data_IF_789681629739
#
_entry.id   IF_789681629739
#
_cell.length_a   1.000
_cell.length_b   1.000
_cell.length_c   1.000
_cell.angle_alpha   90.00
_cell.angle_beta   90.00
_cell.angle_gamma   90.00
#
_symmetry.space_group_name_H-M   'P 1'
#
loop_
_entity.id
_entity.type
_entity.pdbx_description
1 polymer ?
#
# COMPACT_ATOMS: atom_id res chain seq x y z
N UNK A 1 -11.83 11.37 1.66
CA UNK A 1 -12.14 10.37 2.43
C UNK A 1 -11.97 9.37 1.70
N UNK A 2 -13.32 8.96 0.44
CA UNK A 2 -14.08 7.94 -0.07
C UNK A 2 -12.75 7.18 -0.99
N UNK A 3 -11.39 8.16 -1.61
CA UNK A 3 -10.04 7.82 -2.32
C UNK A 3 -9.31 7.42 -1.21
N UNK A 4 -8.96 7.42 -0.05
CA UNK A 4 -8.46 7.07 0.76
C UNK A 4 -8.67 5.66 1.02
N UNK A 5 -9.99 5.42 1.34
CA UNK A 5 -10.73 4.05 2.28
C UNK A 5 -10.56 3.03 0.68
N UNK A 6 -10.42 3.49 -0.73
CA UNK A 6 -10.67 2.78 -1.78
C UNK A 6 -9.32 2.28 -1.80
N UNK A 7 -8.22 3.17 -1.86
CA UNK A 7 -6.52 2.72 -1.49
C UNK A 7 -6.32 1.93 -0.81
N UNK A 8 -6.76 2.43 0.41
CA UNK A 8 -6.56 1.38 2.09
C UNK A 8 -7.14 -0.16 1.71
N UNK A 9 -8.45 -0.43 0.94
CA UNK A 9 -8.98 -1.30 0.84
C UNK A 9 -8.35 -2.36 -0.68
N UNK A 10 -7.59 -1.50 -1.38
CA UNK A 10 -6.53 -1.95 -2.15
C UNK A 10 -5.27 -2.61 -1.42
N UNK A 11 -4.72 -1.65 -1.01
CA UNK A 11 -3.88 -2.29 -0.25
C UNK A 11 -4.01 -3.81 0.95
N UNK A 12 -4.86 -3.77 1.27
CA UNK A 12 -5.40 -4.67 2.35
C UNK A 12 -5.62 -6.20 1.36
N UNK A 13 -6.44 -5.74 0.37
CA UNK A 13 -6.76 -7.24 -0.60
C UNK A 13 -5.35 -7.32 -1.16
N UNK A 14 -4.55 -6.42 -1.32
CA UNK A 14 -3.37 -6.76 -1.89
C UNK A 14 -2.61 -8.21 -1.45
N UNK A 15 -2.61 -7.77 0.19
CA UNK A 15 -1.48 -8.05 0.83
C UNK A 15 -2.31 -9.56 1.65
N UNK A 16 -3.15 -9.67 1.62
CA UNK A 16 -4.38 -10.73 2.59
C UNK A 16 -3.87 -12.02 1.77
N UNK A 17 -3.45 -12.03 0.31
CA UNK A 17 -3.03 -13.49 -0.55
C UNK A 17 -2.05 -13.88 0.00
N UNK A 18 -1.32 -13.02 -0.52
CA UNK A 18 0.43 -13.53 -0.28
C UNK A 18 0.67 -13.93 1.09
N UNK A 19 0.38 -13.17 2.39
CA UNK A 19 0.61 -12.86 3.74
C UNK A 19 0.30 -14.47 4.36
N UNK A 20 -0.96 -14.68 3.76
CA UNK A 20 -2.35 -15.64 4.43
C UNK A 20 -2.31 -15.32 5.80
N UNK A 21 -2.22 -13.87 6.07
CA UNK A 21 -3.01 -13.20 7.25
C UNK A 21 -4.19 -12.12 6.83
N UNK A 22 -5.18 -12.43 7.34
CA UNK A 22 -6.21 -11.46 6.88
C UNK A 22 -6.05 -10.20 7.25
N UNK A 23 -5.36 -8.92 6.69
CA UNK A 23 -5.20 -7.56 6.66
C UNK A 23 -6.61 -6.82 6.27
N UNK A 24 -7.24 -6.30 7.51
CA UNK A 24 -8.15 -5.43 7.26
C UNK A 24 -8.43 -4.07 7.26
N UNK A 25 -8.82 -3.21 6.74
CA UNK A 25 -9.17 -2.03 6.65
C UNK A 25 -10.25 -1.86 8.09
N UNK A 26 -10.30 -0.78 9.36
CA UNK A 26 -11.44 -1.41 10.20
C UNK A 26 -11.67 0.15 10.22
N UNK A 27 -11.41 1.30 10.26
CA UNK A 27 -11.63 2.65 9.80
C UNK A 27 -10.79 3.68 8.55
N UNK A 28 -11.61 4.78 8.74
CA UNK A 28 -11.14 5.12 8.02
C UNK A 28 -11.76 7.02 8.34
N UNK A 29 -10.90 7.95 8.95
CA UNK A 29 -11.31 8.78 9.45
C UNK A 29 -10.53 10.47 8.63
N UNK A 30 -10.98 11.40 8.81
CA UNK A 30 -10.53 12.48 8.67
C UNK A 30 -9.39 12.83 10.00
N UNK A 31 -8.13 13.47 9.76
CA UNK A 31 -7.18 13.48 10.74
C UNK A 31 -6.79 15.17 10.96
N UNK A 32 -7.05 16.03 12.14
CA UNK A 32 -7.03 17.36 11.92
C UNK A 32 -5.65 17.24 13.31
N UNK A 33 -4.71 17.65 12.82
CA UNK A 33 -3.51 17.90 13.95
C UNK A 33 -3.10 19.55 13.09
N UNK A 34 -3.98 20.32 13.07
CA UNK A 34 -3.55 21.85 12.72
C UNK A 34 -2.65 22.97 13.45
N UNK A 35 -3.37 22.34 14.85
CA UNK A 35 -2.84 23.17 15.76
C UNK A 35 -1.33 22.72 16.08
N UNK A 36 -0.75 21.60 16.12
CA UNK A 36 0.36 20.91 16.40
C UNK A 36 1.84 21.34 15.23
N UNK A 37 0.99 21.30 14.48
CA UNK A 37 1.46 21.67 12.78
C UNK A 37 2.14 23.15 13.14
N UNK A 38 0.86 24.09 13.21
CA UNK A 38 0.90 25.56 13.69
C UNK A 38 2.04 25.58 14.43
N UNK A 39 1.92 24.91 15.80
CA UNK A 39 2.94 25.15 17.16
C UNK A 39 5.01 24.45 16.30
N UNK A 40 4.67 23.56 15.37
CA UNK A 40 6.34 23.08 14.69
C UNK A 40 6.73 24.05 13.69
N UNK A 41 5.51 24.51 12.91
CA UNK A 41 5.89 25.14 11.94
C UNK A 41 6.92 27.03 12.88
N UNK A 42 5.98 27.30 13.62
CA UNK A 42 6.50 28.30 14.69
C UNK A 42 7.89 28.63 15.28
N UNK A 43 7.69 27.17 15.91
CA UNK A 43 9.19 26.76 16.57
C UNK A 43 10.26 26.73 15.66
N UNK A 44 9.90 26.22 14.37
CA UNK A 44 10.82 26.15 13.76
C UNK A 44 11.56 27.38 12.43
N UNK A 45 10.51 28.58 12.72
CA UNK A 45 10.12 29.90 11.78
C UNK A 45 10.08 29.03 10.13
N UNK A 46 9.38 27.92 10.15
CA UNK A 46 8.69 27.65 8.70
C UNK A 46 7.55 28.27 8.17
N UNK A 47 7.10 28.41 7.09
CA UNK A 47 5.98 29.22 6.55
C UNK A 47 4.97 27.71 6.98
N UNK A 48 3.57 28.36 7.11
CA UNK A 48 2.02 26.91 7.90
C UNK A 48 2.34 26.57 6.11
N UNK A 49 1.85 25.15 5.67
CA UNK A 49 1.51 24.95 4.92
C UNK A 49 -0.19 25.05 4.91
N UNK A 50 -1.03 25.72 4.74
CA UNK A 50 -2.40 26.02 4.30
C UNK A 50 -2.42 24.95 3.60
N UNK A 51 -3.79 24.32 3.80
CA UNK A 51 -4.42 23.04 3.09
C UNK A 51 -3.77 21.76 2.89
N UNK A 52 -3.10 21.53 4.04
CA UNK A 52 -2.69 20.66 3.84
C UNK A 52 -3.69 19.68 4.76
N UNK A 53 -4.33 18.43 4.20
CA UNK A 53 -5.44 17.01 4.55
C UNK A 53 -5.23 15.99 4.81
N UNK A 54 -5.10 15.44 6.15
CA UNK A 54 -4.70 14.40 6.22
C UNK A 54 -5.79 13.38 6.88
N UNK A 55 -5.44 11.86 6.75
CA UNK A 55 -6.19 10.95 6.69
C UNK A 55 -5.55 10.00 7.88
N UNK A 56 -6.73 9.16 8.90
CA UNK A 56 -5.97 8.46 9.60
C UNK A 56 -7.04 7.42 9.53
N UNK A 57 -5.97 6.21 9.00
CA UNK A 57 -6.69 4.72 8.36
C UNK A 57 -5.73 3.74 9.64
N UNK A 58 -6.74 3.18 10.24
CA UNK A 58 -7.08 2.28 10.92
C UNK A 58 -7.02 0.63 9.97
N UNK A 59 -6.05 -0.34 10.47
CA UNK A 59 -5.14 -1.30 9.75
C UNK A 59 -5.66 -2.62 10.64
N UNK A 60 -6.31 -3.51 10.55
CA UNK A 60 -6.25 -5.13 11.29
C UNK A 60 -5.33 -5.68 11.12
N UNK A 61 -4.33 -6.37 11.75
CA UNK A 61 -3.33 -6.92 10.82
C UNK A 61 -3.15 -8.30 12.30
N UNK A 62 -3.53 -9.58 11.74
CA UNK A 62 -3.27 -10.44 12.98
C UNK A 62 -4.36 -10.14 14.19
N UNK A 63 -4.96 -9.32 14.11
CA UNK A 63 -6.03 -8.83 14.79
C UNK A 63 -5.73 -7.87 16.19
N UNK A 64 -4.31 -6.83 15.74
CA UNK A 64 -3.86 -6.20 16.09
C UNK A 64 -4.13 -4.68 15.81
N UNK A 65 -4.44 -3.65 16.03
CA UNK A 65 -4.85 -2.44 14.86
C UNK A 65 -3.84 -1.43 14.80
N UNK A 66 -3.28 -1.01 13.65
CA UNK A 66 -2.52 -0.30 13.38
C UNK A 66 -2.87 1.05 12.40
N UNK A 67 -2.38 2.17 13.43
CA UNK A 67 -2.86 3.15 12.77
C UNK A 67 -2.30 4.05 11.83
N UNK A 68 -2.39 4.37 10.51
CA UNK A 68 -1.63 4.87 9.49
C UNK A 68 -2.02 6.28 8.81
N UNK A 69 -1.15 7.41 9.19
CA UNK A 69 -1.50 8.87 8.75
C UNK A 69 -1.04 9.10 7.26
N UNK A 70 -1.77 9.42 6.45
CA UNK A 70 -1.69 9.92 4.92
C UNK A 70 -1.77 11.21 4.87
N UNK A 71 -1.71 11.68 4.03
CA UNK A 71 -1.39 13.08 3.29
C UNK A 71 -2.68 12.59 1.98
N UNK A 72 -4.31 12.98 2.53
CA UNK A 72 -5.57 13.04 1.33
C UNK A 72 -5.20 13.71 0.74
N UNK A 73 -4.82 14.54 0.38
CA UNK A 73 -4.64 15.10 -0.93
C UNK A 73 -3.10 14.86 -2.31
N UNK A 74 -2.79 13.25 -2.01
CA UNK A 74 -2.43 12.33 -2.76
C UNK A 74 -3.49 11.76 -4.08
N UNK A 75 -2.81 12.10 -5.57
CA UNK A 75 -3.30 10.91 -6.25
C UNK A 75 -3.70 9.55 -5.59
N UNK A 76 -4.79 8.61 -6.30
CA UNK A 76 -5.13 7.12 -5.84
C UNK A 76 -3.50 6.69 -5.41
N UNK A 77 -2.67 6.26 -6.27
CA UNK A 77 -1.36 5.38 -6.61
C UNK A 77 -0.42 6.54 -5.73
N UNK A 78 -0.44 7.89 -5.51
CA UNK A 78 0.48 8.34 -3.91
C UNK A 78 -0.08 7.46 -2.84
N UNK A 79 -1.45 7.80 -2.66
CA UNK A 79 -1.98 6.84 -1.27
C UNK A 79 -1.85 5.86 -1.15
N UNK A 80 -1.88 4.85 -2.34
CA UNK A 80 -1.38 3.28 -2.33
C UNK A 80 -0.07 3.29 -1.92
N UNK A 81 0.63 4.18 -2.69
CA UNK A 81 2.15 3.92 -2.34
C UNK A 81 2.10 3.97 -0.50
N UNK A 82 2.17 5.56 -0.17
CA UNK A 82 2.57 5.71 1.42
C UNK A 82 1.78 4.64 2.70
N UNK A 83 0.41 4.14 1.85
CA UNK A 83 -0.25 2.90 2.85
C UNK A 83 0.31 1.85 2.79
N UNK A 84 0.81 1.44 1.43
CA UNK A 84 1.66 0.18 1.08
C UNK A 84 2.76 0.11 2.36
N UNK A 85 3.49 1.13 2.27
CA UNK A 85 4.58 1.44 2.73
C UNK A 85 4.54 1.25 4.53
N UNK A 86 3.70 1.82 4.88
CA UNK A 86 3.29 1.99 6.07
C UNK A 86 2.63 1.26 6.71
N UNK A 87 2.06 0.20 6.25
CA UNK A 87 1.42 -1.37 6.37
C UNK A 87 2.45 -2.19 6.13
N UNK A 88 3.47 -2.17 5.46
CA UNK A 88 4.67 -3.26 5.60
C UNK A 88 5.27 -2.73 6.54
N UNK A 89 5.90 -1.53 7.25
CA UNK A 89 6.73 -1.68 8.36
C UNK A 89 6.06 -2.00 9.43
N UNK A 90 4.64 -1.93 10.02
CA UNK A 90 4.07 -2.08 10.94
C UNK A 90 3.42 -3.55 10.89
N UNK A 91 3.39 -3.79 9.87
CA UNK A 91 3.06 -5.29 9.57
C UNK A 91 4.26 -6.37 9.72
N UNK A 92 5.33 -6.17 9.46
CA UNK A 92 6.72 -6.79 9.62
C UNK A 92 7.25 -6.51 11.64
N UNK A 93 6.81 -5.30 11.59
CA UNK A 93 7.01 -5.23 13.25
C UNK A 93 5.97 -6.31 13.95
N UNK A 94 5.24 -6.42 14.01
CA UNK A 94 3.77 -7.44 14.14
C UNK A 94 4.41 -8.86 13.96
N UNK A 95 4.96 -8.96 13.00
CA UNK A 95 5.54 -10.34 12.45
C UNK A 95 6.80 -10.62 13.26
N UNK A 96 7.51 -9.76 13.28
CA UNK A 96 9.12 -9.95 14.05
C UNK A 96 10.02 -10.59 12.76
N UNK A 97 10.81 -11.75 13.16
CA UNK A 97 11.22 -12.44 11.49
C UNK A 97 10.62 -13.25 11.29
N UNK A 98 9.40 -13.06 10.99
CA UNK A 98 8.40 -14.03 9.92
C UNK A 98 8.19 -12.84 9.08
N UNK A 99 8.92 -13.09 7.93
CA UNK A 99 8.33 -12.09 6.72
C UNK A 99 7.41 -11.81 6.22
N UNK A 100 7.05 -10.42 6.31
CA UNK A 100 5.55 -10.04 5.55
C UNK A 100 5.45 -8.99 4.83
N UNK A 101 5.14 -8.63 3.46
CA UNK A 101 4.78 -10.11 3.20
C UNK A 101 5.59 -10.84 2.56
N UNK A 102 5.99 -12.37 2.63
CA UNK A 102 6.54 -13.18 2.32
C UNK A 102 6.76 -12.80 1.02
N UNK A 103 8.54 -12.78 0.45
CA UNK A 103 8.75 -12.95 -0.89
C UNK A 103 8.35 -14.22 -1.43
N UNK A 104 7.16 -14.81 -2.67
CA UNK A 104 7.54 -15.52 -3.43
C UNK A 104 8.66 -16.12 -3.64
N UNK A 105 9.26 -17.61 -3.33
CA UNK A 105 10.50 -18.38 -3.25
C UNK A 105 11.39 -18.11 -2.40
N UNK A 106 11.49 -17.10 -1.43
CA UNK A 106 12.86 -16.55 -0.93
C UNK A 106 12.16 -16.67 0.84
N UNK A 107 13.61 -16.21 1.55
CA UNK A 107 13.37 -16.11 3.19
C UNK A 107 13.18 -14.33 3.36
N UNK A 108 12.89 -13.52 3.05
CA UNK A 108 12.75 -12.50 2.86
C UNK A 108 11.20 -11.82 3.00
N UNK A 109 11.18 -10.51 3.60
CA UNK A 109 9.99 -9.67 2.90
C UNK A 109 9.67 -9.39 1.29
N UNK A 110 8.96 -9.14 0.52
CA UNK A 110 8.42 -8.70 -0.06
C UNK A 110 8.91 -6.94 -0.20
N UNK A 111 9.14 -5.78 -0.82
CA UNK A 111 9.36 -4.22 -0.53
C UNK A 111 8.06 -4.01 -1.72
N UNK A 112 7.77 -2.48 -1.74
CA UNK A 112 6.55 -1.74 -2.21
C UNK A 112 8.40 -1.46 -3.36
N UNK A 113 7.77 -1.40 -4.43
CA UNK A 113 8.45 -0.60 -5.90
C UNK A 113 6.92 0.19 -6.79
N UNK A 114 7.79 1.21 -6.90
CA UNK A 114 6.82 2.34 -8.10
C UNK A 114 7.28 2.79 -8.92
N UNK A 115 6.84 2.88 -10.11
CA UNK A 115 7.21 3.30 -11.38
C UNK A 115 6.25 3.25 -12.30
N UNK A 116 6.37 4.29 -13.37
CA UNK A 116 5.07 4.79 -14.38
C UNK A 116 3.51 4.91 -14.05
N UNK A 117 3.13 5.46 -13.00
CA UNK A 117 2.04 5.39 -12.54
C UNK A 117 1.48 4.39 -11.75
N UNK A 118 2.28 3.15 -11.67
CA UNK A 118 2.00 2.13 -10.82
C UNK A 118 2.68 1.83 -9.36
N UNK A 119 1.91 1.36 -8.49
CA UNK A 119 2.81 0.72 -7.23
C UNK A 119 2.41 -0.85 -7.04
N UNK A 120 3.42 -1.28 -7.02
CA UNK A 120 4.16 -2.76 -6.64
C UNK A 120 4.50 -3.56 -5.77
N UNK A 121 4.07 -4.63 -5.75
CA UNK A 121 5.07 -5.82 -4.49
C UNK A 121 6.22 -6.19 -5.51
N UNK A 122 7.47 -6.14 -5.10
CA UNK A 122 8.49 -6.91 -5.46
C UNK A 122 9.48 -7.15 -4.91
N UNK A 123 10.42 -8.04 -4.88
CA UNK A 123 11.27 -8.92 -4.45
C UNK A 123 12.54 -7.45 -4.38
N UNK A 124 13.19 -7.30 -3.26
CA UNK A 124 14.34 -6.55 -3.00
C UNK A 124 15.81 -7.20 -3.71
N UNK A 125 15.86 -8.03 -4.23
CA UNK A 125 16.79 -8.43 -5.06
C UNK A 125 16.57 -8.00 -6.31
N UNK A 126 15.41 -8.20 -6.93
CA UNK A 126 14.69 -7.22 -8.45
C UNK A 126 13.34 -6.18 -8.30
N UNK A 127 14.23 -5.10 -7.68
CA UNK A 127 13.24 -4.17 -7.49
C UNK A 127 11.91 -3.27 -8.45
N UNK A 128 12.53 -3.77 -9.54
CA UNK A 128 11.59 -3.05 -10.61
C UNK A 128 11.05 -4.12 -11.45
N UNK A 129 10.98 -5.36 -11.16
CA UNK A 129 10.13 -6.55 -11.32
C UNK A 129 8.93 -6.68 -10.41
N UNK A 130 7.66 -6.12 -10.62
CA UNK A 130 6.35 -6.61 -10.10
C UNK A 130 6.50 -7.95 -10.06
N UNK A 131 6.24 -8.50 -8.36
CA UNK A 131 5.86 -9.97 -7.81
C UNK A 131 4.19 -9.28 -7.99
N UNK A 132 3.88 -8.43 -7.52
CA UNK A 132 1.69 -8.37 -7.55
C UNK A 132 1.91 -6.70 -7.89
N UNK A 133 0.89 -6.47 -8.77
CA UNK A 133 0.86 -5.23 -8.88
C UNK A 133 -0.79 -4.71 -7.94
N UNK A 134 -0.08 -3.65 -7.50
CA UNK A 134 -0.95 -2.80 -6.06
C UNK A 134 -2.10 -2.19 -6.92
N UNK A 135 -2.07 -1.13 -7.73
CA UNK A 135 -2.67 -0.15 -8.10
C UNK A 135 -1.54 0.02 -9.31
N UNK A 136 -2.71 0.58 -10.51
CA UNK A 136 -1.94 1.19 -11.64
C UNK A 136 -2.99 2.36 -12.40
N UNK A 137 -2.26 3.46 -12.77
CA UNK A 137 -2.86 4.37 -12.89
C UNK A 137 -3.26 4.33 -14.78
N UNK A 138 -4.75 4.04 -15.15
CA UNK A 138 -5.02 4.09 -15.98
C UNK A 138 -4.89 2.38 -17.31
N UNK A 139 -5.82 1.45 -16.24
CA UNK A 139 -6.35 0.73 -17.00
C UNK A 139 -7.95 0.03 -17.22
N UNK A 140 -8.61 1.44 -17.65
CA UNK A 140 -9.92 0.73 -18.20
C UNK A 140 -9.65 0.38 -18.99
N UNK A 141 -10.14 -1.34 -19.04
CA UNK A 141 -10.00 -1.92 -20.34
C UNK A 141 -8.88 -2.75 -21.03
N UNK A 142 -8.22 -3.95 -20.56
CA UNK A 142 -7.97 -4.74 -21.70
C UNK A 142 -7.86 -6.48 -20.92
N UNK A 143 -8.81 -6.82 -20.38
CA UNK A 143 -9.09 -8.42 -20.02
C UNK A 143 -8.44 -8.49 -21.63
N UNK A 144 -7.00 -9.16 -21.71
CA UNK A 144 -6.75 -10.63 -22.78
C UNK A 144 -6.79 -11.79 -21.49
N UNK A 145 -8.00 -12.29 -21.95
CA UNK A 145 -7.77 -13.86 -21.68
C UNK A 145 -6.92 -13.85 -22.81
N UNK A 146 -5.98 -14.97 -22.44
CA UNK A 146 -4.98 -15.78 -23.09
C UNK A 146 -5.08 -17.01 -22.87
N UNK A 147 -6.30 -17.87 -23.07
CA UNK A 147 -6.19 -18.96 -23.73
C UNK A 147 -4.65 -19.34 -23.48
N UNK A 148 -5.05 -20.61 -23.06
CA UNK A 148 -4.31 -22.02 -22.92
C UNK A 148 -3.78 -22.65 -24.65
N UNK A 149 -2.63 -22.58 -24.76
CA UNK A 149 -2.93 -23.65 -26.45
C UNK A 149 -3.38 -24.92 -26.36
N UNK A 150 -4.57 -24.94 -26.85
CA UNK A 150 -5.04 -26.41 -26.92
C UNK A 150 -3.99 -26.64 -28.60
N UNK A 151 -3.35 -27.85 -28.49
CA UNK A 151 -3.03 -28.87 -29.73
C UNK A 151 -1.66 -28.19 -30.29
N UNK A 152 -0.97 -29.20 -30.31
CA UNK A 152 -0.29 -29.10 -31.86
C UNK A 152 0.32 -30.48 -31.46
N UNK A 153 -0.39 -31.95 -32.24
CA UNK A 153 0.08 -32.90 -32.61
C UNK A 153 1.26 -32.88 -33.49
N UNK A 154 1.93 -34.11 -33.69
CA UNK A 154 2.55 -34.46 -34.63
C UNK A 154 3.74 -35.74 -33.59
N UNK A 155 2.95 -36.64 -34.66
CA UNK A 155 3.00 -38.15 -34.30
C UNK A 155 2.93 -38.90 -34.64
#
# INVERSE_FOLDING_TARGET
MAQVGGAAAHVAASLSRPSGVGVRVTAVRPHDDSDLRAQGASLLGMPLERDYAEAAVDFSIRGEVVRVFVNAQQGFVGLAGQLAHAVLDSGQEIMGSTPFPPCPGHAHPMTVGASAGRVFWCCPGAPDTATAVLVESGRAGHRRSSEWPSGSASG
#
